data_IF_595063647437
#
_entry.id   IF_595063647437
#
_cell.length_a   1.000
_cell.length_b   1.000
_cell.length_c   1.000
_cell.angle_alpha   90.00
_cell.angle_beta   90.00
_cell.angle_gamma   90.00
#
_symmetry.space_group_name_H-M   'P 1'
#
loop_
_entity.id
_entity.type
_entity.pdbx_description
1 polymer ?
#
# COMPACT_ATOMS: atom_id res chain seq x y z
N UNK A 1 41.40 30.43 51.73
CA UNK A 1 40.12 31.31 52.32
C UNK A 1 39.23 31.12 50.68
N UNK A 2 38.11 30.56 51.46
CA UNK A 2 37.06 29.95 49.86
C UNK A 2 35.89 29.43 50.57
N UNK A 3 34.89 30.18 51.11
CA UNK A 3 33.71 29.81 51.29
C UNK A 3 32.06 29.27 50.43
N UNK A 4 32.32 27.55 50.49
CA UNK A 4 31.05 27.63 49.85
C UNK A 4 30.24 27.55 50.36
N UNK A 5 29.06 28.12 50.56
CA UNK A 5 27.95 28.38 51.48
C UNK A 5 26.42 26.94 50.73
N UNK A 6 26.48 26.28 51.53
CA UNK A 6 25.24 25.32 51.57
C UNK A 6 24.14 26.28 51.68
N UNK A 7 23.47 25.83 50.53
CA UNK A 7 22.34 26.15 50.03
C UNK A 7 21.22 24.83 50.17
N UNK A 8 20.86 25.50 51.79
CA UNK A 8 19.20 25.47 51.91
C UNK A 8 18.13 24.92 51.17
N UNK A 9 17.83 23.78 50.44
CA UNK A 9 17.01 23.03 49.61
C UNK A 9 15.45 23.39 50.44
N UNK A 10 14.95 24.27 49.92
CA UNK A 10 13.09 24.85 50.79
C UNK A 10 12.18 23.28 50.40
N UNK A 11 12.07 22.39 51.15
CA UNK A 11 11.36 21.24 50.90
C UNK A 11 9.63 21.87 50.99
N UNK A 12 9.20 22.09 49.69
CA UNK A 12 8.05 23.10 49.13
C UNK A 12 7.11 21.92 49.50
N UNK A 13 6.18 21.67 50.53
CA UNK A 13 5.30 20.39 50.81
C UNK A 13 4.19 21.01 49.24
N UNK A 14 4.29 20.35 48.15
CA UNK A 14 2.89 19.86 47.50
C UNK A 14 2.04 19.46 48.41
N UNK A 15 1.37 20.50 48.61
CA UNK A 15 -0.04 19.51 48.93
C UNK A 15 -1.31 19.26 48.30
N UNK A 16 -1.17 18.35 47.84
CA UNK A 16 -1.89 17.26 46.51
C UNK A 16 -3.52 16.86 47.34
N UNK A 17 -4.17 18.06 47.57
CA UNK A 17 -5.40 17.78 47.86
C UNK A 17 -6.30 17.24 46.58
N UNK A 18 -6.31 15.62 46.57
CA UNK A 18 -7.13 15.46 45.80
C UNK A 18 -9.02 15.37 46.06
N UNK A 19 -9.28 16.60 45.16
CA UNK A 19 -10.68 16.53 45.40
C UNK A 19 -11.42 14.96 45.02
N UNK A 20 -11.94 14.38 46.37
CA UNK A 20 -12.86 13.56 45.83
C UNK A 20 -13.97 13.78 45.35
N UNK A 21 -14.44 13.45 43.63
CA UNK A 21 -15.05 13.59 42.97
C UNK A 21 -16.38 13.08 43.80
N UNK A 22 -17.44 13.21 44.51
CA UNK A 22 -18.39 13.01 45.30
C UNK A 22 -19.20 12.47 44.89
N UNK A 23 -19.65 11.12 44.39
CA UNK A 23 -20.37 10.30 43.19
C UNK A 23 -21.90 11.26 43.50
N UNK A 24 -22.47 11.84 43.20
CA UNK A 24 -23.66 12.39 43.01
C UNK A 24 -24.66 11.33 42.16
N UNK A 25 -25.80 10.97 42.54
CA UNK A 25 -26.31 9.63 42.21
C UNK A 25 -26.99 10.46 40.61
N UNK A 26 -27.16 10.22 39.60
CA UNK A 26 -27.05 10.74 38.08
C UNK A 26 -28.74 11.05 38.48
N UNK A 27 -28.69 12.47 38.24
CA UNK A 27 -30.49 12.70 38.14
C UNK A 27 -31.21 12.09 37.24
N UNK A 28 -32.66 11.47 37.54
CA UNK A 28 -33.57 10.99 37.21
C UNK A 28 -33.62 11.74 35.67
N UNK A 29 -34.22 11.23 34.58
CA UNK A 29 -34.31 12.45 33.47
C UNK A 29 -35.74 12.44 33.57
N UNK A 30 -35.90 14.01 32.95
CA UNK A 30 -37.04 13.93 32.80
C UNK A 30 -37.56 13.86 31.46
N UNK A 31 -39.28 14.20 31.42
CA UNK A 31 -40.17 13.40 30.55
C UNK A 31 -40.00 13.97 28.91
N UNK A 32 -39.28 15.70 29.11
CA UNK A 32 -38.68 16.16 27.95
C UNK A 32 -37.68 15.65 27.85
N UNK A 33 -36.55 15.43 28.38
CA UNK A 33 -35.07 15.40 28.40
C UNK A 33 -35.26 13.53 27.54
N UNK A 34 -36.11 12.88 27.96
CA UNK A 34 -36.39 11.66 27.21
C UNK A 34 -36.89 12.17 25.44
N UNK A 35 -37.83 12.72 25.39
CA UNK A 35 -38.53 13.43 24.23
C UNK A 35 -37.03 14.01 22.88
N UNK A 36 -36.56 14.53 23.56
CA UNK A 36 -35.17 15.06 22.86
C UNK A 36 -34.71 14.04 22.80
N UNK A 37 -33.80 12.87 23.50
CA UNK A 37 -33.01 11.87 23.38
C UNK A 37 -33.96 10.73 22.39
N UNK A 38 -34.97 10.49 22.55
CA UNK A 38 -35.60 9.98 21.13
C UNK A 38 -35.44 10.57 19.58
N UNK A 39 -35.57 11.69 19.81
CA UNK A 39 -35.31 12.48 18.27
C UNK A 39 -33.74 12.35 17.90
N UNK A 40 -32.93 12.39 19.02
CA UNK A 40 -31.24 12.38 18.51
C UNK A 40 -31.14 10.77 18.31
N UNK A 41 -31.74 9.86 19.17
CA UNK A 41 -31.67 8.26 18.62
C UNK A 41 -32.26 8.01 17.15
N UNK A 42 -33.47 8.85 16.61
CA UNK A 42 -33.91 8.96 15.57
C UNK A 42 -32.85 9.34 14.61
N UNK A 43 -32.34 10.56 14.56
CA UNK A 43 -31.29 10.95 13.68
C UNK A 43 -29.96 10.16 13.63
N UNK A 44 -29.50 9.40 14.70
CA UNK A 44 -28.59 8.73 14.60
C UNK A 44 -28.93 6.98 13.88
N UNK A 45 -30.38 6.72 13.79
CA UNK A 45 -30.86 5.55 13.09
C UNK A 45 -31.19 5.71 12.18
N UNK A 46 -31.37 6.89 11.27
CA UNK A 46 -31.44 7.10 9.96
C UNK A 46 -29.97 6.90 9.41
N UNK A 47 -30.16 6.24 8.28
CA UNK A 47 -28.39 5.61 7.79
C UNK A 47 -28.04 6.86 6.71
N UNK A 48 -27.00 7.04 7.15
CA UNK A 48 -26.17 8.54 7.22
C UNK A 48 -26.09 8.27 5.62
N UNK A 49 -26.84 9.19 4.56
CA UNK A 49 -26.82 9.56 3.19
C UNK A 49 -25.25 9.02 2.77
N UNK A 50 -25.46 8.18 2.09
CA UNK A 50 -23.40 7.85 1.44
C UNK A 50 -23.47 8.54 0.98
N UNK A 51 -22.63 10.12 0.90
CA UNK A 51 -22.88 10.97 -0.09
C UNK A 51 -21.20 10.67 -0.65
N UNK A 52 -20.51 9.53 -0.47
CA UNK A 52 -19.59 8.77 -0.66
C UNK A 52 -19.93 8.05 -2.00
N UNK A 53 -20.66 7.51 -2.18
CA UNK A 53 -21.21 6.31 -3.46
C UNK A 53 -20.98 7.38 -4.86
N UNK A 54 -21.82 8.12 -4.45
CA UNK A 54 -21.88 9.31 -5.55
C UNK A 54 -20.79 9.46 -6.59
N UNK A 55 -19.97 9.70 -5.96
CA UNK A 55 -18.80 10.49 -6.60
C UNK A 55 -17.55 9.78 -6.77
N UNK A 56 -17.41 8.15 -6.11
CA UNK A 56 -16.39 7.66 -6.28
C UNK A 56 -16.63 6.68 -7.25
N UNK A 57 -17.58 6.30 -8.20
CA UNK A 57 -18.02 5.28 -9.22
C UNK A 57 -17.55 6.13 -10.82
N UNK A 58 -18.26 7.61 -10.77
CA UNK A 58 -17.25 7.87 -12.29
C UNK A 58 -16.39 8.38 -12.10
N UNK A 59 -15.06 7.13 -12.27
CA UNK A 59 -13.94 7.63 -13.00
C UNK A 59 -14.11 7.83 -14.16
N UNK A 60 -13.52 8.79 -14.98
CA UNK A 60 -13.45 9.47 -16.14
C UNK A 60 -13.27 8.04 -17.20
N UNK A 61 -13.91 7.50 -17.89
CA UNK A 61 -14.07 6.34 -18.61
C UNK A 61 -12.67 6.61 -19.55
N UNK A 62 -12.03 6.11 -19.43
CA UNK A 62 -10.68 6.11 -20.68
C UNK A 62 -11.36 7.10 -21.60
N UNK A 63 -11.23 7.72 -22.20
CA UNK A 63 -11.55 8.85 -23.70
C UNK A 63 -10.92 7.36 -24.81
N UNK A 64 -11.54 6.88 -25.50
CA UNK A 64 -10.84 5.95 -26.65
C UNK A 64 -10.39 6.82 -27.62
N UNK A 65 -9.03 7.07 -27.47
CA UNK A 65 -8.59 8.17 -28.81
C UNK A 65 -7.81 6.95 -30.11
N UNK A 66 -8.21 7.64 -30.74
CA UNK A 66 -8.36 6.84 -32.31
C UNK A 66 -6.54 6.59 -32.05
N UNK A 67 -6.11 5.36 -33.01
CA UNK A 67 -4.64 5.21 -33.11
C UNK A 67 -4.01 6.27 -34.16
N UNK A 68 -4.81 7.14 -34.82
CA UNK A 68 -4.36 8.16 -35.70
C UNK A 68 -3.94 9.49 -34.50
N UNK A 69 -4.66 9.68 -33.44
CA UNK A 69 -3.77 10.39 -32.69
C UNK A 69 -2.95 10.31 -31.86
N UNK A 70 -2.72 8.66 -31.65
CA UNK A 70 -1.59 7.98 -30.88
C UNK A 70 -0.32 8.09 -31.77
N UNK A 71 0.04 7.83 -32.74
CA UNK A 71 0.70 7.75 -34.07
C UNK A 71 1.85 8.99 -33.69
N UNK A 72 1.93 10.37 -33.69
CA UNK A 72 2.66 10.92 -33.15
C UNK A 72 3.44 10.90 -31.82
N UNK A 73 3.02 10.50 -30.65
CA UNK A 73 3.84 9.73 -29.37
C UNK A 73 4.55 8.82 -29.43
N UNK A 74 3.96 7.71 -30.27
CA UNK A 74 4.45 6.35 -30.47
C UNK A 74 6.09 6.24 -31.31
N UNK A 75 5.79 7.22 -32.35
CA UNK A 75 7.18 7.82 -32.96
C UNK A 75 8.00 8.15 -32.13
N UNK A 76 7.56 9.01 -31.29
CA UNK A 76 8.71 9.92 -30.16
C UNK A 76 8.73 8.94 -29.22
N UNK A 77 8.22 7.84 -29.10
CA UNK A 77 8.65 6.65 -27.74
C UNK A 77 9.41 5.79 -28.71
N UNK A 78 9.31 5.55 -29.80
CA UNK A 78 10.01 4.68 -30.31
C UNK A 78 11.53 4.99 -31.02
N UNK A 79 11.65 6.22 -31.18
CA UNK A 79 13.01 6.50 -30.98
C UNK A 79 13.75 6.59 -30.04
N UNK A 80 15.36 5.66 -29.70
CA UNK A 80 15.64 6.13 -28.83
C UNK A 80 15.97 7.10 -28.71
N UNK A 81 15.63 7.38 -27.36
CA UNK A 81 16.21 8.84 -26.48
C UNK A 81 17.48 8.75 -26.82
N UNK A 82 17.86 9.98 -27.84
CA UNK A 82 18.94 10.55 -28.32
C UNK A 82 19.41 10.88 -26.67
N UNK A 83 20.64 10.19 -26.62
CA UNK A 83 21.27 10.73 -25.43
C UNK A 83 21.97 11.95 -25.53
N UNK A 84 21.19 13.12 -25.32
CA UNK A 84 21.60 14.40 -25.96
C UNK A 84 23.16 13.79 -25.63
N UNK A 85 23.97 14.12 -26.49
CA UNK A 85 25.77 14.00 -26.20
C UNK A 85 25.85 15.36 -24.93
N UNK A 86 25.17 15.19 -23.62
CA UNK A 86 25.87 16.16 -22.40
C UNK A 86 26.94 16.39 -23.34
N UNK A 87 27.15 17.48 -23.93
CA UNK A 87 29.01 17.87 -24.05
C UNK A 87 28.91 18.16 -22.62
N UNK A 88 30.05 17.09 -21.77
CA UNK A 88 30.44 17.62 -20.55
C UNK A 88 31.35 17.86 -21.13
N UNK A 89 31.36 19.33 -20.79
CA UNK A 89 32.70 19.99 -21.18
C UNK A 89 33.89 19.83 -19.92
N UNK A 90 34.43 19.23 -20.33
CA UNK A 90 35.93 17.95 -20.47
C UNK A 90 37.06 18.72 -21.20
N UNK A 91 37.89 19.58 -19.98
CA UNK A 91 38.82 20.79 -20.61
C UNK A 91 39.92 19.81 -21.55
N UNK A 92 39.37 18.48 -21.74
CA UNK A 92 40.65 17.50 -22.51
C UNK A 92 40.09 16.92 -23.19
N UNK A 93 40.36 17.14 -24.65
CA UNK A 93 39.89 17.21 -26.06
C UNK A 93 40.06 15.37 -26.09
N UNK A 94 38.87 15.56 -27.29
CA UNK A 94 37.94 14.42 -27.49
C UNK A 94 39.25 13.17 -27.77
N UNK A 95 40.08 12.68 -27.78
CA UNK A 95 40.94 11.72 -28.45
C UNK A 95 41.82 11.42 -27.09
N UNK A 96 41.68 12.25 -25.65
CA UNK A 96 42.30 12.34 -24.43
C UNK A 96 41.03 11.79 -23.53
N UNK A 97 40.06 12.43 -23.10
CA UNK A 97 39.14 12.02 -22.29
C UNK A 97 39.22 10.52 -22.26
N UNK A 98 39.22 9.87 -20.67
CA UNK A 98 38.40 8.43 -20.84
C UNK A 98 36.71 8.63 -20.32
N UNK A 99 36.46 9.91 -20.76
CA UNK A 99 35.00 9.64 -20.87
C UNK A 99 34.08 8.98 -22.01
N UNK A 100 34.73 8.84 -23.07
CA UNK A 100 34.28 7.77 -24.12
C UNK A 100 34.90 6.78 -24.36
N UNK A 101 35.41 6.41 -23.74
CA UNK A 101 35.59 4.28 -23.59
C UNK A 101 34.73 3.56 -23.31
N UNK A 102 33.98 3.01 -24.46
CA UNK A 102 33.10 2.10 -24.05
C UNK A 102 32.98 1.01 -22.80
N UNK A 103 34.00 1.19 -21.95
CA UNK A 103 33.89 -0.05 -20.52
C UNK A 103 32.90 1.00 -19.25
N UNK A 104 31.85 0.06 -18.91
CA UNK A 104 31.01 0.09 -18.43
C UNK A 104 31.43 0.62 -16.80
N UNK A 105 32.50 -0.02 -16.89
CA UNK A 105 32.96 -0.45 -15.16
C UNK A 105 34.18 1.08 -15.23
N UNK A 106 33.81 2.16 -14.81
CA UNK A 106 34.89 3.07 -14.58
C UNK A 106 35.86 2.31 -13.38
N UNK A 107 37.01 2.48 -14.25
CA UNK A 107 38.26 2.11 -13.30
C UNK A 107 38.11 3.40 -11.47
N UNK A 108 38.09 2.83 -10.92
CA UNK A 108 38.14 3.28 -9.42
C UNK A 108 39.73 4.28 -9.00
N UNK A 109 39.38 5.54 -9.03
CA UNK A 109 40.49 5.94 -8.59
C UNK A 109 41.72 5.28 -7.82
N UNK A 110 42.63 5.58 -7.79
CA UNK A 110 43.63 5.11 -6.63
C UNK A 110 43.71 5.66 -5.71
N UNK A 111 43.16 6.90 -5.43
CA UNK A 111 42.92 7.18 -4.06
C UNK A 111 41.62 6.97 -3.44
N UNK A 112 41.00 6.40 -4.21
CA UNK A 112 39.50 5.60 -3.42
C UNK A 112 39.69 4.06 -2.78
N UNK A 113 40.61 3.60 -3.60
CA UNK A 113 40.83 2.40 -3.23
C UNK A 113 41.75 2.34 -1.86
N UNK A 114 42.83 3.66 -1.36
CA UNK A 114 43.52 3.34 -0.13
C UNK A 114 42.79 4.58 0.79
N UNK A 115 41.12 4.72 0.43
CA UNK A 115 40.44 5.67 1.15
C UNK A 115 40.73 4.84 2.73
N UNK A 116 40.73 5.37 3.88
CA UNK A 116 40.89 5.13 5.24
C UNK A 116 39.39 6.24 5.68
N UNK A 117 38.57 5.23 6.01
CA UNK A 117 37.37 5.50 6.48
C UNK A 117 37.46 6.47 8.04
N UNK A 118 37.05 7.72 7.94
CA UNK A 118 36.66 8.78 8.95
C UNK A 118 36.03 7.91 10.43
N UNK A 119 36.71 8.59 11.17
CA UNK A 119 35.53 8.17 12.84
C UNK A 119 34.31 8.40 12.55
N UNK A 120 33.80 9.51 11.93
CA UNK A 120 32.53 9.41 11.91
C UNK A 120 31.83 8.44 10.79
N UNK A 121 32.27 7.76 9.68
CA UNK A 121 31.86 6.99 9.19
C UNK A 121 31.76 5.70 9.52
N UNK A 122 32.96 5.48 10.25
CA UNK A 122 32.89 4.12 11.18
C UNK A 122 32.05 4.22 12.38
N UNK A 123 31.59 5.58 13.16
CA UNK A 123 30.44 5.81 13.93
C UNK A 123 28.93 5.55 12.90
N UNK A 124 28.61 6.22 11.96
CA UNK A 124 27.65 5.86 11.21
C UNK A 124 26.83 4.40 10.70
N UNK A 125 28.57 3.56 10.48
CA UNK A 125 28.56 2.31 9.92
C UNK A 125 28.19 1.12 10.90
N UNK A 126 28.16 1.53 12.09
CA UNK A 126 27.81 1.11 13.55
C UNK A 126 26.44 0.65 13.38
N UNK A 127 26.06 -0.84 13.37
CA UNK A 127 24.89 -1.08 13.35
C UNK A 127 24.47 -0.44 14.99
N UNK A 128 22.97 0.67 15.06
CA UNK A 128 22.18 0.90 16.06
C UNK A 128 22.21 0.24 17.11
N UNK A 129 23.10 -0.02 18.28
CA UNK A 129 22.70 -1.44 19.23
C UNK A 129 21.72 -1.47 19.84
N UNK A 130 20.86 -0.58 20.01
CA UNK A 130 19.70 -0.69 20.66
C UNK A 130 18.71 -0.99 19.63
N UNK A 131 18.28 -1.85 19.61
CA UNK A 131 16.76 -2.40 19.29
C UNK A 131 15.75 -2.72 20.02
N UNK A 132 16.77 -2.52 21.50
CA UNK A 132 15.69 -3.02 22.66
C UNK A 132 15.31 -1.81 23.01
N UNK A 133 16.06 -0.82 23.33
CA UNK A 133 15.76 0.47 23.36
C UNK A 133 14.75 1.27 22.73
N UNK A 134 15.03 1.16 21.21
CA UNK A 134 13.80 1.41 20.44
C UNK A 134 12.57 0.77 20.27
N UNK A 135 12.62 -0.71 21.25
CA UNK A 135 11.15 -1.02 21.21
C UNK A 135 10.51 -0.33 22.72
N UNK A 136 11.62 -0.20 23.59
CA UNK A 136 11.04 0.62 25.07
C UNK A 136 10.72 1.84 24.27
N UNK A 137 10.96 2.59 23.79
CA UNK A 137 10.88 4.23 23.44
C UNK A 137 9.46 4.50 22.53
N UNK A 138 9.33 3.55 21.42
CA UNK A 138 7.73 3.10 20.93
C UNK A 138 7.36 2.21 21.29
N UNK A 139 6.12 2.40 22.64
CA UNK A 139 5.64 1.12 22.70
C UNK A 139 4.50 0.75 21.41
N UNK A 140 4.89 0.02 20.52
CA UNK A 140 4.50 -0.62 19.24
C UNK A 140 2.71 -1.06 20.03
N UNK A 141 3.26 -1.50 21.23
CA UNK A 141 1.85 -1.34 22.37
C UNK A 141 1.25 0.01 22.77
N UNK A 142 0.58 0.96 22.28
CA UNK A 142 -1.01 0.83 22.13
C UNK A 142 -1.49 0.21 21.40
N UNK A 143 -1.66 -1.38 21.89
CA UNK A 143 -2.48 -2.09 21.81
C UNK A 143 -3.74 -1.09 21.96
N UNK A 144 -4.36 -0.79 21.27
CA UNK A 144 -5.41 -0.19 21.44
C UNK A 144 -6.21 -1.76 22.77
N UNK A 145 -6.82 -1.03 23.53
CA UNK A 145 -7.85 -1.98 24.40
C UNK A 145 -8.58 -2.16 23.32
N UNK A 146 -8.87 -2.95 22.07
CA UNK A 146 -9.17 -3.41 21.02
C UNK A 146 -10.65 -4.55 22.39
N UNK A 147 -11.86 -3.95 22.04
CA UNK A 147 -13.09 -4.94 22.77
C UNK A 147 -12.20 -6.33 22.13
N UNK A 148 -12.33 -7.49 22.77
CA UNK A 148 -11.94 -8.62 23.03
C UNK A 148 -12.83 -9.35 21.42
N UNK A 149 -13.82 -8.81 21.24
CA UNK A 149 -15.37 -8.60 20.13
C UNK A 149 -14.63 -8.63 18.57
N UNK A 150 -13.60 -7.43 19.01
CA UNK A 150 -12.98 -7.00 17.17
C UNK A 150 -11.63 -7.74 17.26
N UNK A 151 -11.63 -8.59 17.92
CA UNK A 151 -9.95 -9.48 17.93
C UNK A 151 -10.54 -10.78 17.37
N UNK A 152 -11.77 -11.35 17.52
CA UNK A 152 -12.44 -12.45 17.53
C UNK A 152 -12.93 -12.17 16.38
N UNK A 153 -12.77 -12.38 14.89
CA UNK A 153 -13.23 -11.74 13.47
C UNK A 153 -14.45 -12.79 13.22
N UNK A 154 -15.13 -12.22 13.33
CA UNK A 154 -16.42 -12.77 12.92
C UNK A 154 -16.89 -12.80 11.25
N UNK A 155 -16.67 -13.74 10.50
CA UNK A 155 -16.29 -13.76 9.23
C UNK A 155 -18.10 -14.00 9.23
N UNK A 156 -18.63 -13.31 8.41
CA UNK A 156 -20.22 -13.63 7.78
C UNK A 156 -20.50 -15.46 7.26
N UNK A 157 -21.73 -15.28 7.14
CA UNK A 157 -21.44 -16.59 6.51
C UNK A 157 -21.38 -16.93 5.03
N UNK A 158 -21.59 -15.96 4.19
CA UNK A 158 -21.17 -16.07 3.46
C UNK A 158 -19.40 -16.04 3.13
N UNK A 159 -18.78 -15.83 4.00
CA UNK A 159 -17.53 -15.13 3.90
C UNK A 159 -17.05 -16.95 4.35
N UNK A 160 -17.54 -17.70 5.38
CA UNK A 160 -17.74 -19.46 5.76
C UNK A 160 -17.90 -20.00 4.21
N UNK A 161 -18.94 -19.95 3.60
CA UNK A 161 -19.45 -20.52 2.48
C UNK A 161 -18.31 -20.80 1.65
N UNK A 162 -17.81 -19.54 1.24
CA UNK A 162 -16.83 -19.59 0.32
C UNK A 162 -15.62 -19.83 0.65
N UNK A 163 -14.95 -19.60 1.79
CA UNK A 163 -14.03 -20.38 2.24
C UNK A 163 -13.54 -21.59 2.19
N UNK A 164 -15.21 -22.38 2.34
CA UNK A 164 -15.08 -23.59 2.29
C UNK A 164 -14.61 -23.94 1.27
N UNK A 165 -13.69 -25.22 0.88
CA UNK A 165 -13.25 -25.92 -0.64
C UNK A 165 -14.92 -26.48 -0.81
N UNK A 166 -14.78 -25.89 -2.01
CA UNK A 166 -15.59 -27.02 -3.18
C UNK A 166 -15.15 -28.44 -3.04
N UNK A 167 -15.93 -29.02 -2.41
CA UNK A 167 -15.88 -30.47 -2.65
C UNK A 167 -15.66 -30.75 -4.64
N UNK A 168 -14.77 -30.82 -5.16
CA UNK A 168 -14.55 -31.12 -6.12
C UNK A 168 -14.99 -32.81 -5.80
N UNK A 169 -15.96 -33.15 -6.37
CA UNK A 169 -15.72 -34.89 -6.32
C UNK A 169 -14.73 -35.49 -7.02
N UNK A 170 -14.00 -35.90 -6.03
CA UNK A 170 -12.62 -36.39 -5.91
C UNK A 170 -11.97 -36.98 -7.48
N UNK A 171 -10.83 -35.82 -7.58
CA UNK A 171 -9.89 -36.74 -8.32
C UNK A 171 -9.91 -37.90 -8.02
N UNK A 172 -10.15 -38.55 -8.65
CA UNK A 172 -10.16 -40.39 -8.79
C UNK A 172 -8.46 -40.51 -9.05
N UNK A 173 -7.60 -41.25 -8.30
CA UNK A 173 -6.32 -41.36 -8.68
C UNK A 173 -5.93 -41.90 -10.29
N UNK A 174 -7.33 -42.47 -10.74
CA UNK A 174 -6.58 -42.89 -11.62
C UNK A 174 -7.02 -42.27 -12.95
N UNK A 175 -7.56 -41.38 -12.73
CA UNK A 175 -8.00 -39.80 -13.21
C UNK A 175 -6.74 -39.13 -14.00
N UNK A 176 -5.75 -38.67 -15.31
CA UNK A 176 -5.95 -38.31 -15.93
C UNK A 176 -5.79 -36.98 -15.72
N UNK A 177 -5.20 -36.11 -15.07
CA UNK A 177 -5.59 -34.57 -15.34
C UNK A 177 -5.51 -34.30 -16.34
N UNK A 178 -4.53 -34.19 -17.13
CA UNK A 178 -4.23 -33.96 -19.10
C UNK A 178 -5.74 -35.06 -19.48
N UNK A 179 -6.72 -35.85 -19.14
CA UNK A 179 -7.55 -36.28 -19.74
C UNK A 179 -8.66 -35.90 -20.17
N UNK A 180 -8.80 -35.71 -21.57
CA UNK A 180 -10.03 -34.96 -21.99
C UNK A 180 -11.65 -35.60 -21.75
N UNK A 181 -12.71 -35.45 -20.98
CA UNK A 181 -13.51 -35.74 -20.49
C UNK A 181 -14.56 -36.25 -22.59
N UNK A 182 -14.76 -37.46 -21.73
CA UNK A 182 -15.68 -38.21 -22.74
C UNK A 182 -16.53 -37.44 -23.73
N UNK A 183 -17.42 -36.85 -22.72
CA UNK A 183 -18.43 -35.80 -23.44
C UNK A 183 -17.97 -34.44 -23.79
N UNK A 184 -16.62 -33.95 -24.01
CA UNK A 184 -15.77 -32.78 -24.58
C UNK A 184 -15.67 -33.26 -26.08
N UNK A 185 -15.32 -34.48 -26.10
CA UNK A 185 -15.07 -35.65 -27.69
C UNK A 185 -16.08 -35.25 -28.17
N UNK A 186 -17.35 -35.84 -27.93
CA UNK A 186 -18.24 -35.78 -28.30
C UNK A 186 -18.98 -34.70 -28.33
N UNK A 187 -18.84 -33.52 -28.06
CA UNK A 187 -19.38 -31.71 -27.82
C UNK A 187 -19.29 -31.36 -29.01
N UNK A 188 -20.25 -31.17 -29.75
CA UNK A 188 -20.98 -30.31 -31.30
C UNK A 188 -20.62 -28.74 -30.83
N UNK A 189 -19.76 -28.33 -31.84
CA UNK A 189 -19.87 -26.89 -31.97
C UNK A 189 -21.41 -26.46 -31.98
N UNK A 190 -21.64 -25.45 -31.26
CA UNK A 190 -22.73 -24.74 -31.21
C UNK A 190 -23.15 -24.40 -32.62
N UNK A 191 -25.10 -24.16 -33.23
CA UNK A 191 -24.99 -23.68 -34.84
C UNK A 191 -24.07 -22.49 -35.02
N UNK A 192 -24.31 -21.13 -33.93
CA UNK A 192 -23.43 -20.19 -34.54
C UNK A 192 -22.44 -19.93 -34.64
N UNK A 193 -21.21 -21.06 -33.73
CA UNK A 193 -19.97 -21.35 -33.97
C UNK A 193 -19.55 -22.00 -35.27
N UNK A 194 -20.23 -22.78 -35.83
CA UNK A 194 -20.34 -23.23 -37.15
C UNK A 194 -20.30 -22.17 -38.03
N UNK A 195 -21.61 -21.52 -38.45
CA UNK A 195 -21.42 -20.27 -38.86
C UNK A 195 -20.83 -19.29 -38.77
N UNK A 196 -19.88 -18.81 -37.78
CA UNK A 196 -19.04 -18.38 -37.84
C UNK A 196 -17.37 -18.84 -38.21
N UNK A 197 -17.36 -19.92 -38.60
CA UNK A 197 -16.18 -21.05 -38.83
C UNK A 197 -16.11 -21.06 -40.56
N UNK A 198 -17.59 -20.93 -41.08
CA UNK A 198 -17.56 -20.75 -42.72
C UNK A 198 -17.01 -20.03 -42.63
N UNK A 199 -15.86 -19.50 -43.86
CA UNK A 199 -14.79 -18.69 -44.58
C UNK A 199 -16.15 -17.75 -44.94
N UNK A 200 -16.76 -16.68 -45.14
CA UNK A 200 -17.02 -16.28 -45.71
C UNK A 200 -16.43 -15.26 -46.89
N UNK A 201 -16.99 -16.14 -47.82
CA UNK A 201 -16.14 -15.59 -49.22
C UNK A 201 -16.48 -13.61 -49.50
N UNK A 202 -14.73 -13.59 -49.19
CA UNK A 202 -14.45 -12.51 -49.57
C UNK A 202 -14.28 -12.05 -51.08
N UNK A 203 -15.91 -12.02 -52.21
CA UNK A 203 -15.49 -11.74 -53.54
C UNK A 203 -14.22 -9.83 -53.30
N UNK A 204 -13.22 -10.18 -53.73
CA UNK A 204 -12.57 -8.81 -53.70
C UNK A 204 -13.25 -8.50 -55.04
N UNK A 205 -14.24 -7.87 -55.61
CA UNK A 205 -14.97 -7.48 -56.55
C UNK A 205 -14.10 -5.71 -56.94
N UNK A 206 -13.70 -6.08 -58.00
CA UNK A 206 -12.41 -5.05 -59.04
C UNK A 206 -13.89 -4.10 -59.17
#
# INVERSE_FOLDING_TARGET
MGCFGGSKAKKEKLSSQTKKCQKTKPKPWSKDDWKKHGRYLNQLSTPKKNYAEEKLYQAPQPRKVPLSALKPRMDSLSRPKAVASFKHDCPVGPDKCHCHVADPIRKVPAKAKSYVATKRITKLSQPKLDYQEMVRCFPMQRVMCLNKRILVPRSSYRIKKLAMPKYQHLCTPDRNPYGVKPEALLAMASPRTMELAQPKSFSWAN
#
